data_IF_751886928591
#
_entry.id   IF_751886928591
#
_cell.length_a   1.000
_cell.length_b   1.000
_cell.length_c   1.000
_cell.angle_alpha   90.00
_cell.angle_beta   90.00
_cell.angle_gamma   90.00
#
_symmetry.space_group_name_H-M   'P 1'
#
loop_
_entity.id
_entity.type
_entity.pdbx_description
1 polymer ?
#
# COMPACT_ATOMS: atom_id res chain seq x y z
N UNK A 1 -2.94 -14.64 -24.09
CA UNK A 1 -2.32 -13.83 -22.96
C UNK A 1 -3.16 -13.53 -22.53
N UNK A 2 -3.07 -13.90 -20.89
CA UNK A 2 -3.90 -12.44 -20.04
C UNK A 2 -3.17 -11.29 -19.68
N UNK A 3 -3.98 -10.25 -19.75
CA UNK A 3 -3.40 -9.15 -19.28
C UNK A 3 -3.10 -8.72 -18.10
N UNK A 4 -3.63 -9.17 -16.91
CA UNK A 4 -3.18 -9.11 -15.65
C UNK A 4 -2.90 -10.42 -15.15
N UNK A 5 -2.27 -10.21 -14.26
CA UNK A 5 -1.73 -11.16 -13.31
C UNK A 5 -1.70 -11.34 -11.45
N UNK A 6 -2.33 -11.81 -10.55
CA UNK A 6 -2.35 -11.42 -9.47
C UNK A 6 -1.31 -12.36 -8.62
N UNK A 7 -0.63 -11.39 -7.99
CA UNK A 7 0.46 -11.54 -7.25
C UNK A 7 0.23 -12.13 -6.06
N UNK A 8 0.50 -13.10 -5.22
CA UNK A 8 0.46 -13.61 -3.90
C UNK A 8 2.03 -14.03 -3.14
N UNK A 9 1.94 -13.06 -1.94
CA UNK A 9 3.02 -13.43 -1.40
C UNK A 9 2.39 -14.21 -0.09
N UNK A 10 3.33 -15.05 0.12
CA UNK A 10 3.42 -15.53 1.75
C UNK A 10 4.65 -15.12 1.72
N UNK A 11 4.84 -14.18 2.96
CA UNK A 11 5.79 -13.97 3.82
C UNK A 11 6.80 -14.94 4.70
N UNK A 12 5.95 -15.26 5.75
CA UNK A 12 6.20 -16.52 6.62
C UNK A 12 6.93 -18.12 5.55
N UNK A 13 6.11 -18.05 4.44
CA UNK A 13 6.92 -19.55 4.18
C UNK A 13 7.98 -18.93 2.59
N UNK A 14 8.40 -17.60 2.52
CA UNK A 14 9.38 -17.22 2.18
C UNK A 14 9.13 -17.37 0.49
N UNK A 15 7.65 -17.11 -0.19
CA UNK A 15 7.32 -17.40 -1.58
C UNK A 15 6.53 -16.49 -1.77
N UNK A 16 6.83 -15.23 -3.37
CA UNK A 16 5.50 -14.84 -4.58
C UNK A 16 5.33 -15.99 -5.43
N UNK A 17 4.24 -15.79 -5.32
CA UNK A 17 3.31 -16.26 -6.43
C UNK A 17 2.94 -15.81 -7.23
N UNK A 18 2.85 -15.97 -8.90
CA UNK A 18 2.52 -15.18 -10.08
C UNK A 18 1.07 -15.94 -10.56
N UNK A 19 -0.03 -15.43 -10.40
CA UNK A 19 -1.16 -16.51 -10.48
C UNK A 19 -1.82 -15.83 -11.93
N UNK A 20 -2.58 -16.64 -12.80
CA UNK A 20 -3.53 -16.59 -14.12
C UNK A 20 -4.84 -15.82 -12.83
N UNK A 21 -5.55 -14.71 -12.85
CA UNK A 21 -6.30 -14.46 -11.62
C UNK A 21 -7.90 -15.39 -12.36
N UNK A 22 -7.99 -15.66 -13.49
CA UNK A 22 -8.98 -16.29 -13.84
C UNK A 22 -9.60 -18.06 -13.61
N UNK A 23 -7.85 -18.38 -14.18
CA UNK A 23 -7.94 -19.90 -13.90
C UNK A 23 -7.58 -20.26 -12.05
N UNK A 24 -6.33 -19.39 -11.86
CA UNK A 24 -5.70 -19.99 -10.68
C UNK A 24 -4.60 -20.64 -10.68
N UNK A 25 -4.48 -20.81 -12.33
CA UNK A 25 -2.76 -21.57 -12.49
C UNK A 25 -1.59 -20.61 -12.18
N UNK A 26 -0.67 -21.49 -11.40
CA UNK A 26 0.57 -20.66 -11.16
C UNK A 26 1.40 -20.57 -12.74
N UNK A 27 1.73 -19.02 -12.72
CA UNK A 27 2.40 -18.73 -14.11
C UNK A 27 3.79 -19.38 -14.05
N UNK A 28 4.21 -18.70 -12.58
CA UNK A 28 5.67 -18.97 -12.16
C UNK A 28 5.55 -18.54 -10.60
N UNK A 29 6.99 -18.58 -9.59
CA UNK A 29 7.12 -18.50 -8.33
C UNK A 29 8.43 -17.99 -7.72
N UNK A 30 8.69 -16.77 -7.18
CA UNK A 30 9.78 -16.86 -6.35
C UNK A 30 10.21 -17.35 -4.97
N UNK A 31 10.99 -17.97 -5.03
CA UNK A 31 11.48 -18.90 -3.29
C UNK A 31 12.54 -18.17 -3.11
N UNK A 32 12.90 -18.51 -2.13
CA UNK A 32 13.30 -17.75 -1.01
C UNK A 32 13.57 -16.33 -0.35
N UNK A 33 12.26 -15.76 -0.74
CA UNK A 33 11.91 -14.41 -0.50
C UNK A 33 10.59 -14.08 -0.05
N UNK A 34 11.02 -13.11 1.24
CA UNK A 34 10.35 -12.47 2.70
C UNK A 34 9.88 -10.96 2.05
N UNK A 35 8.61 -10.92 1.61
CA UNK A 35 8.07 -9.80 1.50
C UNK A 35 7.90 -8.80 2.88
N UNK A 36 8.67 -7.91 2.10
CA UNK A 36 8.22 -6.87 3.62
C UNK A 36 7.01 -6.19 3.82
N UNK A 37 5.80 -6.74 4.56
CA UNK A 37 4.43 -6.96 4.96
C UNK A 37 4.05 -5.49 4.93
N UNK A 38 4.62 -4.45 5.72
CA UNK A 38 4.08 -2.87 5.54
C UNK A 38 4.68 -2.30 4.23
N UNK A 39 5.70 -1.99 3.81
CA UNK A 39 5.74 -1.76 2.46
C UNK A 39 5.40 -2.16 1.10
N UNK A 40 4.52 -3.33 1.34
CA UNK A 40 3.58 -4.19 0.59
C UNK A 40 4.28 -4.35 -1.13
N UNK A 41 3.73 -4.28 -2.12
CA UNK A 41 3.94 -4.30 -4.11
C UNK A 41 3.84 -2.50 -4.27
N UNK A 42 4.81 -2.36 -4.67
CA UNK A 42 4.91 -0.95 -5.87
C UNK A 42 4.60 -1.48 -7.14
N UNK A 43 3.22 -1.07 -7.95
CA UNK A 43 3.58 -1.12 -9.34
C UNK A 43 4.43 -0.29 -10.31
N UNK A 44 5.00 -1.13 -11.41
CA UNK A 44 6.47 0.19 -11.90
C UNK A 44 5.46 0.25 -13.56
N UNK A 45 4.37 -0.32 -13.88
CA UNK A 45 3.85 -0.57 -15.14
C UNK A 45 4.62 -1.27 -16.32
N UNK A 46 4.47 -1.48 -17.36
CA UNK A 46 4.81 -2.50 -18.26
C UNK A 46 4.80 -3.78 -18.04
N UNK A 47 4.01 -4.34 -16.76
CA UNK A 47 3.86 -5.54 -15.82
C UNK A 47 4.81 -5.83 -15.26
N UNK A 48 5.21 -4.69 -14.48
CA UNK A 48 6.51 -5.16 -13.48
C UNK A 48 5.50 -4.36 -12.47
N UNK A 49 6.71 -5.50 -11.41
CA UNK A 49 6.15 -4.68 -9.93
C UNK A 49 7.67 -4.77 -9.43
N UNK A 50 7.58 -4.15 -8.42
CA UNK A 50 8.66 -3.91 -7.58
C UNK A 50 8.47 -3.86 -5.85
N UNK A 51 9.15 -4.93 -5.01
CA UNK A 51 8.69 -5.04 -3.27
C UNK A 51 10.00 -5.24 -2.81
N UNK A 52 10.01 -5.46 -1.36
CA UNK A 52 11.14 -5.55 -0.45
C UNK A 52 11.51 -7.34 -0.24
N UNK A 53 12.77 -8.01 -0.23
CA UNK A 53 12.81 -9.00 0.50
C UNK A 53 13.37 -8.66 1.55
N UNK A 54 13.00 -8.75 2.78
CA UNK A 54 13.16 -8.48 4.18
C UNK A 54 14.32 -9.49 4.78
N UNK A 55 14.53 -10.76 4.18
CA UNK A 55 15.08 -11.96 4.50
C UNK A 55 16.97 -11.13 3.57
N UNK A 56 16.60 -10.76 2.53
CA UNK A 56 17.45 -10.80 1.35
C UNK A 56 18.28 -9.26 1.67
N UNK A 57 17.50 -8.43 1.89
CA UNK A 57 17.97 -7.15 2.25
C UNK A 57 18.21 -6.63 1.12
N UNK A 58 17.16 -6.75 0.04
CA UNK A 58 17.04 -6.72 -1.33
C UNK A 58 15.82 -5.69 -1.71
N UNK A 59 15.56 -5.08 -2.55
CA UNK A 59 14.45 -3.74 -3.37
C UNK A 59 14.58 -5.09 -4.45
N UNK A 60 13.37 -5.98 -5.00
CA UNK A 60 13.24 -7.23 -5.86
C UNK A 60 12.48 -6.07 -7.09
N UNK A 61 12.47 -6.50 -8.25
CA UNK A 61 11.86 -5.78 -9.27
C UNK A 61 11.65 -7.57 -10.52
N UNK A 62 10.09 -7.68 -10.20
CA UNK A 62 9.93 -8.55 -10.79
C UNK A 62 8.96 -8.41 -11.97
N UNK A 63 9.03 -8.88 -13.19
CA UNK A 63 7.87 -9.21 -14.04
C UNK A 63 6.96 -10.47 -14.05
N UNK A 64 5.70 -9.61 -13.94
CA UNK A 64 4.78 -10.45 -13.48
C UNK A 64 4.11 -12.18 -14.71
N UNK A 65 4.40 -11.58 -16.25
CA UNK A 65 3.97 -12.22 -16.88
C UNK A 65 5.35 -13.07 -17.41
N UNK A 66 6.37 -12.99 -17.21
CA UNK A 66 7.45 -13.82 -17.70
C UNK A 66 8.65 -14.44 -16.46
N UNK A 67 9.15 -15.79 -16.46
CA UNK A 67 9.76 -16.17 -15.62
C UNK A 67 10.91 -15.77 -16.11
N UNK A 68 11.43 -14.45 -16.17
CA UNK A 68 12.49 -13.99 -16.37
C UNK A 68 13.50 -13.76 -14.82
N UNK A 69 14.46 -14.07 -14.19
CA UNK A 69 15.27 -14.33 -13.18
C UNK A 69 14.71 -12.18 -12.75
N UNK A 70 14.24 -12.06 -11.67
CA UNK A 70 13.92 -10.73 -11.12
C UNK A 70 15.42 -10.19 -11.13
N UNK A 71 15.66 -8.32 -11.43
CA UNK A 71 16.69 -7.88 -10.88
C UNK A 71 16.51 -7.32 -9.41
N UNK A 72 17.61 -7.46 -8.78
CA UNK A 72 18.00 -7.68 -7.37
C UNK A 72 18.91 -6.85 -7.03
N UNK A 73 18.63 -5.64 -6.20
CA UNK A 73 19.54 -4.30 -5.49
C UNK A 73 19.50 -4.04 -4.29
N UNK A 74 20.47 -4.15 -3.97
CA UNK A 74 20.87 -4.06 -2.25
C UNK A 74 19.81 -2.81 -1.79
N UNK A 75 18.71 -2.81 -0.54
CA UNK A 75 18.29 -1.72 0.26
C UNK A 75 18.41 -2.03 1.36
N UNK A 76 18.01 -0.87 2.67
CA UNK A 76 18.22 -1.30 3.87
C UNK A 76 16.93 -1.91 4.03
N UNK A 77 16.73 -2.88 5.53
CA UNK A 77 15.45 -3.20 5.98
C UNK A 77 15.72 -2.91 7.22
N UNK A 78 14.75 -3.77 8.31
CA UNK A 78 13.44 -3.91 7.87
C UNK A 78 12.65 -2.52 6.43
N UNK A 79 12.15 -3.41 5.21
CA UNK A 79 11.12 -2.40 4.49
C UNK A 79 10.33 -1.41 5.10
N UNK A 80 9.61 -0.12 5.26
CA UNK A 80 8.62 0.01 5.85
C UNK A 80 7.52 1.06 4.90
N UNK A 81 8.19 1.66 3.58
CA UNK A 81 7.70 1.84 2.87
C UNK A 81 8.33 2.26 1.58
N UNK A 82 7.92 2.01 0.60
CA UNK A 82 8.29 1.67 -1.34
C UNK A 82 7.01 3.07 -1.54
N UNK A 83 8.24 3.84 -2.45
CA UNK A 83 7.58 4.24 -3.57
C UNK A 83 8.73 4.34 -4.66
N UNK A 84 7.85 5.46 -5.64
CA UNK A 84 8.46 5.92 -7.20
C UNK A 84 8.71 7.01 -7.83
N UNK A 85 9.21 7.45 -8.50
CA UNK A 85 8.46 8.78 -9.69
C UNK A 85 7.52 8.19 -10.34
N UNK A 86 6.58 8.98 -11.00
CA UNK A 86 5.72 9.21 -11.91
C UNK A 86 6.66 8.06 -13.22
N UNK A 87 7.75 8.21 -13.30
CA UNK A 87 8.08 7.94 -14.55
C UNK A 87 8.54 6.09 -14.08
N UNK A 88 8.74 5.99 -12.89
CA UNK A 88 8.97 4.47 -12.10
C UNK A 88 10.45 4.21 -12.47
N UNK A 89 11.57 4.91 -12.80
CA UNK A 89 12.76 4.79 -12.86
C UNK A 89 13.73 5.27 -11.35
N UNK A 90 13.29 6.31 -10.72
CA UNK A 90 13.89 6.61 -8.94
C UNK A 90 12.70 6.03 -7.97
N UNK A 91 13.33 4.88 -7.23
CA UNK A 91 12.75 4.02 -6.26
C UNK A 91 12.97 4.33 -5.38
N UNK A 92 12.28 4.86 -4.08
CA UNK A 92 13.01 5.38 -2.29
C UNK A 92 12.28 4.34 -1.45
N UNK A 93 13.29 3.57 -0.99
CA UNK A 93 12.78 2.68 0.41
C UNK A 93 13.01 3.29 1.43
N UNK A 94 12.17 3.24 2.46
CA UNK A 94 12.27 3.88 4.33
C UNK A 94 12.57 2.64 4.94
N UNK A 95 13.23 2.50 5.87
CA UNK A 95 13.43 1.12 6.67
C UNK A 95 12.33 1.85 7.69
N UNK A 96 11.49 0.87 8.76
CA UNK A 96 10.62 0.75 9.65
C UNK A 96 11.62 0.01 11.28
N UNK A 97 10.42 -0.03 12.40
CA UNK A 97 10.82 -0.87 13.79
C UNK A 97 11.08 -2.22 12.85
N UNK A 98 10.45 -2.81 12.17
CA UNK A 98 10.94 -4.60 12.49
C UNK A 98 9.87 -5.09 13.90
N UNK A 99 10.56 -5.41 14.01
CA UNK A 99 10.05 -6.60 15.54
C UNK A 99 10.40 -5.63 17.12
N UNK A 100 11.35 -4.38 16.88
CA UNK A 100 11.20 -4.09 18.05
C UNK A 100 9.94 -2.74 18.16
N UNK A 101 10.13 -2.27 19.60
CA UNK A 101 9.08 -1.06 19.89
C UNK A 101 9.35 0.48 19.82
N UNK A 102 10.66 0.49 19.50
CA UNK A 102 11.06 2.11 20.00
C UNK A 102 12.11 2.23 18.08
N UNK A 103 12.34 3.56 17.74
CA UNK A 103 12.65 4.02 16.34
C UNK A 103 13.94 3.25 16.69
N UNK A 104 14.94 2.84 15.67
CA UNK A 104 16.20 2.76 15.54
C UNK A 104 16.85 2.58 14.86
N UNK A 105 16.30 2.28 13.17
CA UNK A 105 16.90 2.78 12.19
C UNK A 105 16.32 4.28 11.54
N UNK A 106 17.60 4.86 10.57
CA UNK A 106 17.26 6.06 10.16
C UNK A 106 17.72 6.45 8.59
N UNK A 107 17.63 4.73 7.88
CA UNK A 107 18.09 4.73 6.46
C UNK A 107 16.67 5.01 5.54
N UNK A 108 17.57 6.08 4.48
CA UNK A 108 16.70 5.94 3.56
C UNK A 108 17.57 5.06 2.02
N UNK A 109 17.08 4.79 1.30
CA UNK A 109 17.52 4.14 0.41
C UNK A 109 16.73 4.82 -0.65
N UNK A 110 17.96 4.90 -1.99
CA UNK A 110 17.02 5.76 -3.44
C UNK A 110 17.70 4.90 -4.06
N UNK A 111 16.78 4.30 -5.36
CA UNK A 111 17.47 3.63 -6.74
C UNK A 111 17.21 4.25 -8.01
N UNK A 112 18.05 4.25 -8.11
CA UNK A 112 18.02 4.57 -9.95
C UNK A 112 18.17 3.47 -10.97
N UNK A 113 16.87 3.02 -11.04
CA UNK A 113 16.51 1.81 -12.29
C UNK A 113 17.53 1.95 -13.41
N UNK A 114 17.61 2.62 -13.95
CA UNK A 114 18.03 3.43 -15.25
C UNK A 114 19.38 3.86 -15.65
N UNK A 115 20.35 3.61 -14.13
CA UNK A 115 21.43 4.51 -14.31
C UNK A 115 22.56 3.91 -15.03
N UNK A 116 23.34 4.47 -16.17
CA UNK A 116 24.42 3.47 -16.82
C UNK A 116 25.29 2.70 -16.18
N UNK A 117 25.03 1.52 -16.69
CA UNK A 117 25.47 0.14 -16.51
C UNK A 117 25.26 -0.84 -15.52
N UNK A 118 24.05 -0.50 -15.15
CA UNK A 118 22.54 -1.55 -14.56
C UNK A 118 22.32 -0.49 -13.40
N UNK A 119 20.78 -0.46 -12.61
CA UNK A 119 20.60 -0.19 -11.71
C UNK A 119 21.71 0.23 -10.39
N UNK A 120 21.14 1.32 -9.98
CA UNK A 120 22.23 1.82 -8.75
C UNK A 120 21.45 2.70 -7.40
N UNK A 121 22.21 1.69 -6.21
CA UNK A 121 21.77 2.35 -4.92
C UNK A 121 22.48 3.11 -4.64
N UNK A 122 22.00 4.19 -3.34
CA UNK A 122 22.76 5.01 -2.21
C UNK A 122 21.55 4.90 -1.18
N UNK A 123 22.59 4.72 0.10
CA UNK A 123 21.50 4.95 1.40
C UNK A 123 22.31 5.74 2.51
N UNK A 124 21.58 6.54 2.90
CA UNK A 124 21.83 8.03 3.43
C UNK A 124 21.29 7.53 5.01
N UNK A 125 21.60 8.17 6.18
CA UNK A 125 21.21 8.79 7.31
C UNK A 125 20.47 9.70 7.43
N UNK A 126 19.03 9.46 7.75
CA UNK A 126 18.31 10.98 7.93
C UNK A 126 17.96 11.08 9.69
N UNK A 127 16.75 10.55 9.93
CA UNK A 127 16.64 10.60 11.42
C UNK A 127 15.80 9.05 11.95
N UNK A 128 15.93 8.61 13.20
CA UNK A 128 15.11 7.19 13.38
C UNK A 128 13.18 7.67 13.57
N UNK A 129 12.73 6.79 13.06
CA UNK A 129 11.27 7.14 13.17
C UNK A 129 10.09 5.94 12.59
N UNK A 130 9.26 6.48 12.38
CA UNK A 130 8.26 5.24 11.37
C UNK A 130 7.98 6.00 10.12
N UNK A 131 9.20 5.98 9.47
CA UNK A 131 9.37 7.07 7.88
C UNK A 131 8.00 6.52 6.99
N UNK A 132 7.27 7.60 6.34
CA UNK A 132 6.76 7.04 5.24
C UNK A 132 7.81 7.57 3.99
N UNK A 133 7.48 7.81 2.66
CA UNK A 133 7.93 8.26 1.82
C UNK A 133 7.05 8.33 0.16
N UNK A 134 7.49 9.56 -0.08
CA UNK A 134 7.09 9.57 -1.55
C UNK A 134 7.97 9.92 -2.50
N UNK A 135 7.68 9.88 -4.26
CA UNK A 135 8.91 10.73 -4.96
C UNK A 135 8.35 11.61 -5.72
N UNK A 136 8.32 12.77 -5.46
CA UNK A 136 8.15 14.11 -6.25
C UNK A 136 9.15 14.15 -6.85
N UNK A 137 8.57 15.56 -8.05
CA UNK A 137 9.42 16.13 -8.92
C UNK A 137 9.32 17.92 -8.29
N UNK A 138 10.62 18.11 -8.69
CA UNK A 138 10.97 19.87 -8.27
C UNK A 138 11.77 20.42 -9.24
N UNK A 139 11.47 22.02 -9.34
CA UNK A 139 12.34 22.30 -10.79
C UNK A 139 13.62 22.10 -10.78
N UNK A 140 14.43 21.46 -9.92
CA UNK A 140 15.49 20.72 -9.82
C UNK A 140 16.12 19.76 -9.88
N UNK A 141 14.48 18.51 -10.04
CA UNK A 141 14.49 17.47 -10.68
C UNK A 141 13.87 16.59 -9.19
N UNK A 142 13.95 15.14 -9.27
CA UNK A 142 13.64 14.62 -8.40
C UNK A 142 14.10 14.51 -7.00
N UNK A 143 13.06 14.67 -5.73
CA UNK A 143 12.92 14.57 -4.65
C UNK A 143 12.81 13.30 -4.25
N UNK A 144 13.24 12.80 -3.03
CA UNK A 144 12.68 11.82 -2.09
C UNK A 144 11.66 12.64 -0.82
N UNK A 145 10.67 12.73 -0.53
CA UNK A 145 10.30 13.27 0.79
C UNK A 145 9.47 11.90 1.35
N UNK A 146 10.74 12.33 2.74
CA UNK A 146 10.02 11.23 3.80
C UNK A 146 9.22 12.39 5.14
N UNK A 147 8.13 11.22 5.13
CA UNK A 147 7.37 12.05 6.53
C UNK A 147 8.18 11.14 7.61
N UNK A 148 8.05 11.79 8.67
CA UNK A 148 8.75 11.20 10.08
C UNK A 148 7.77 11.63 11.03
N UNK A 149 7.17 10.46 12.12
CA UNK A 149 6.42 10.32 13.14
C UNK A 149 6.88 11.32 13.68
N UNK A 150 8.06 10.95 14.86
CA UNK A 150 8.18 11.35 16.43
C UNK A 150 9.57 12.29 15.62
N UNK A 151 9.53 13.42 16.34
CA UNK A 151 8.89 14.28 16.00
C UNK A 151 8.18 14.35 14.93
N UNK A 152 7.05 14.86 14.41
CA UNK A 152 6.54 14.55 13.53
C UNK A 152 7.18 15.82 12.43
N UNK A 153 7.57 15.63 10.99
CA UNK A 153 7.45 16.58 9.99
C UNK A 153 7.71 15.64 8.85
N UNK A 154 7.86 16.83 7.62
CA UNK A 154 8.39 16.28 6.02
C UNK A 154 9.60 16.59 6.23
N UNK A 155 10.41 16.03 5.63
CA UNK A 155 11.84 16.33 4.70
C UNK A 155 11.93 15.38 3.69
N UNK A 156 12.61 16.57 2.62
CA UNK A 156 12.61 16.49 1.55
C UNK A 156 14.39 16.18 0.88
N UNK A 157 14.58 15.29 0.50
CA UNK A 157 16.07 15.26 -0.04
C UNK A 157 16.15 15.24 -1.49
N UNK A 158 17.16 15.67 -2.48
CA UNK A 158 17.14 15.96 -4.05
C UNK A 158 17.63 14.28 -4.49
N UNK A 159 17.05 13.62 -4.99
CA UNK A 159 17.64 12.17 -5.45
C UNK A 159 19.12 12.16 -6.08
N UNK A 160 19.65 13.37 -6.39
CA UNK A 160 20.76 13.37 -7.46
C UNK A 160 21.71 13.43 -6.07
N UNK A 161 21.64 14.00 -5.32
CA UNK A 161 22.66 14.66 -4.04
C UNK A 161 22.57 13.01 -3.35
N UNK A 162 21.62 12.12 -3.18
CA UNK A 162 21.58 11.32 -2.52
C UNK A 162 22.45 9.94 -3.27
N UNK A 163 22.62 10.19 -4.75
CA UNK A 163 22.96 9.04 -5.52
C UNK A 163 24.41 9.93 -5.84
N UNK A 164 24.90 10.67 -5.68
CA UNK A 164 26.10 11.54 -6.00
C UNK A 164 26.85 11.03 -3.81
N UNK A 165 26.47 10.60 -3.35
CA UNK A 165 26.99 10.49 -2.07
C UNK A 165 28.01 8.88 -2.01
N UNK A 166 28.49 9.02 -0.47
CA UNK A 166 29.16 7.38 -1.07
C UNK A 166 28.70 6.13 -0.04
N UNK A 167 28.97 5.03 -0.54
CA UNK A 167 28.65 4.11 0.04
C UNK A 167 28.35 3.18 1.42
N UNK A 168 28.96 4.26 2.40
CA UNK A 168 29.01 4.13 3.49
C UNK A 168 27.92 4.53 4.65
N UNK A 169 26.79 4.96 3.94
CA UNK A 169 26.13 5.67 4.40
C UNK A 169 26.14 6.70 5.23
N UNK A 170 26.21 7.92 4.48
CA UNK A 170 26.63 9.23 5.23
C UNK A 170 25.12 9.83 5.48
N UNK A 171 25.76 10.79 6.38
CA UNK A 171 24.44 11.55 7.11
C UNK A 171 23.98 12.48 6.05
N UNK A 172 22.49 12.71 5.68
CA UNK A 172 22.29 13.76 5.06
C UNK A 172 20.73 14.49 5.60
N UNK A 173 21.21 16.18 5.92
CA UNK A 173 20.02 16.71 6.15
C UNK A 173 19.36 17.11 4.88
N UNK A 174 17.79 17.03 5.01
CA UNK A 174 16.94 17.32 4.41
C UNK A 174 16.54 18.40 4.16
N UNK A 175 15.49 19.53 3.68
CA UNK A 175 14.93 20.69 3.77
C UNK A 175 13.78 20.26 4.64
N UNK A 176 12.85 20.27 5.22
CA UNK A 176 12.25 20.33 6.65
C UNK A 176 10.43 21.25 6.73
N UNK A 177 9.53 20.77 6.68
CA UNK A 177 8.71 21.23 6.74
C UNK A 177 7.94 20.62 8.48
N UNK A 178 7.29 21.36 9.29
CA UNK A 178 6.42 20.78 10.19
C UNK A 178 5.01 19.76 10.29
N UNK A 179 4.64 18.82 10.86
CA UNK A 179 3.84 18.14 10.32
C UNK A 179 3.16 17.63 11.71
N UNK A 180 1.98 16.70 11.97
CA UNK A 180 1.53 16.08 12.86
C UNK A 180 2.31 14.91 13.62
N UNK A 181 2.66 14.82 14.75
CA UNK A 181 3.36 13.36 15.52
C UNK A 181 2.79 12.29 15.00
N UNK A 182 1.59 12.20 14.55
CA UNK A 182 0.92 11.10 14.29
C UNK A 182 0.57 10.06 13.53
N UNK A 183 1.09 10.88 11.85
CA UNK A 183 0.92 10.33 10.72
C UNK A 183 1.03 9.16 10.39
N UNK A 184 0.41 8.19 9.82
CA UNK A 184 1.04 7.15 9.27
C UNK A 184 0.84 6.33 7.95
N UNK A 185 -0.28 7.23 7.42
CA UNK A 185 -1.08 6.34 5.44
C UNK A 185 -0.18 7.86 4.82
N UNK A 186 0.51 7.50 3.59
CA UNK A 186 1.04 8.20 2.43
C UNK A 186 0.08 8.14 1.70
N UNK A 187 -0.24 9.50 0.89
CA UNK A 187 -0.46 9.02 -0.79
C UNK A 187 0.54 9.91 -1.43
N UNK A 188 0.51 10.03 -2.77
CA UNK A 188 0.57 11.30 -3.35
C UNK A 188 0.30 11.39 -4.91
N UNK A 189 -0.03 12.68 -5.46
CA UNK A 189 -0.92 13.21 -6.42
C UNK A 189 0.32 13.70 -7.55
N UNK A 190 0.90 13.16 -8.73
CA UNK A 190 1.87 13.89 -9.28
C UNK A 190 1.43 14.96 -10.44
N UNK A 191 0.04 14.96 -10.43
CA UNK A 191 0.10 16.18 -11.14
C UNK A 191 0.08 17.57 -10.22
N UNK A 192 -0.46 17.53 -9.02
CA UNK A 192 -0.93 18.68 -8.22
C UNK A 192 0.97 18.65 -7.63
N UNK A 193 1.52 17.22 -7.55
CA UNK A 193 2.51 17.44 -6.51
C UNK A 193 2.05 17.65 -5.21
N UNK A 194 1.23 17.23 -4.59
CA UNK A 194 0.72 17.24 -3.34
C UNK A 194 1.15 15.46 -2.80
N UNK A 195 1.61 16.06 -1.65
CA UNK A 195 1.77 14.58 -0.73
C UNK A 195 0.51 14.77 0.41
N UNK A 196 -0.12 14.01 0.60
CA UNK A 196 -0.92 13.59 1.57
C UNK A 196 -0.57 12.25 2.54
N UNK A 197 -0.73 13.23 4.03
CA UNK A 197 -0.91 11.96 5.09
C UNK A 197 -1.84 11.95 6.02
N UNK A 198 -2.23 10.58 6.51
CA UNK A 198 -3.23 10.17 7.30
C UNK A 198 -2.63 10.73 8.77
N UNK A 199 -3.49 11.80 9.70
CA UNK A 199 -3.34 11.74 10.80
C UNK A 199 -4.55 12.04 11.41
N UNK A 200 -4.41 12.07 13.12
CA UNK A 200 -5.47 12.44 13.82
C UNK A 200 -6.57 13.40 13.72
N UNK A 201 -5.90 14.91 12.93
CA UNK A 201 -6.76 16.09 12.88
C UNK A 201 -7.07 16.09 11.38
N UNK A 202 -6.78 15.57 10.37
CA UNK A 202 -7.41 14.60 9.11
C UNK A 202 -6.47 14.45 8.41
N UNK A 203 -6.89 14.72 6.84
CA UNK A 203 -5.72 14.79 5.44
C UNK A 203 -4.51 15.66 5.63
N UNK A 204 -3.76 15.90 6.65
CA UNK A 204 -2.69 17.02 6.07
C UNK A 204 -2.16 17.04 4.91
N UNK A 205 -1.93 17.99 4.11
CA UNK A 205 -1.08 17.90 2.72
C UNK A 205 -0.26 18.81 2.36
N UNK A 206 1.25 18.58 1.90
CA UNK A 206 2.60 19.68 1.37
C UNK A 206 2.56 19.41 -0.15
N UNK A 207 2.73 20.73 -0.45
CA UNK A 207 2.88 21.06 -1.68
C UNK A 207 4.57 20.13 -1.76
N UNK A 208 5.13 19.70 -2.81
CA UNK A 208 6.42 19.49 -2.62
C UNK A 208 7.25 19.45 -4.00
N UNK A 209 6.51 19.99 -5.01
CA UNK A 209 7.40 20.96 -5.62
C UNK A 209 8.39 21.43 -5.63
N UNK A 210 8.74 22.32 -4.67
CA UNK A 210 9.59 22.82 -4.10
C UNK A 210 10.98 22.36 -3.25
N UNK A 211 11.73 22.23 -3.25
CA UNK A 211 12.81 21.94 -2.29
C UNK A 211 12.42 21.45 -0.98
N UNK A 212 11.80 22.86 -0.42
CA UNK A 212 11.82 22.99 0.98
C UNK A 212 9.90 22.40 0.84
N UNK A 213 9.32 21.29 1.36
CA UNK A 213 7.97 20.74 1.30
C UNK A 213 7.42 22.16 2.60
N UNK A 214 5.94 22.43 1.45
CA UNK A 214 5.05 23.55 2.11
C UNK A 214 3.73 23.27 2.64
N UNK A 215 3.42 23.07 3.75
CA UNK A 215 2.22 23.22 4.37
C UNK A 215 0.92 23.57 3.89
N UNK A 216 0.26 23.10 3.32
CA UNK A 216 -1.19 23.15 2.71
C UNK A 216 -2.36 22.62 3.37
N UNK A 217 -3.45 23.54 3.76
CA UNK A 217 -4.70 23.71 4.83
C UNK A 217 -5.07 21.92 5.02
N UNK A 218 -5.09 21.37 6.31
CA UNK A 218 -5.48 20.12 6.22
C UNK A 218 -7.43 20.09 5.55
N UNK A 219 -7.66 18.81 5.29
CA UNK A 219 -8.82 18.49 4.98
C UNK A 219 -9.02 17.80 6.22
N UNK A 220 -10.23 18.16 7.08
CA UNK A 220 -10.72 17.01 8.33
C UNK A 220 -11.51 16.10 7.98
N UNK A 221 -11.92 15.08 8.67
CA UNK A 221 -12.27 14.17 8.57
C UNK A 221 -13.68 14.32 8.49
N UNK A 222 -14.69 14.09 7.78
CA UNK A 222 -16.28 14.46 7.58
C UNK A 222 -17.17 12.93 8.40
N UNK A 223 -16.14 12.15 9.05
CA UNK A 223 -16.73 11.42 9.72
C UNK A 223 -15.74 10.38 10.74
N UNK A 224 -16.81 10.18 11.90
CA UNK A 224 -16.01 9.62 13.22
C UNK A 224 -14.47 8.62 12.53
N UNK A 225 -13.84 9.09 13.30
CA UNK A 225 -12.00 8.67 13.29
C UNK A 225 -11.49 9.24 12.46
N UNK A 226 -10.46 8.16 11.93
CA UNK A 226 -9.35 8.64 11.44
C UNK A 226 -8.73 7.38 10.28
N UNK A 227 -8.03 7.81 9.30
CA UNK A 227 -7.44 6.93 8.71
C UNK A 227 -6.22 6.72 8.82
N UNK A 228 -5.63 5.21 8.42
CA UNK A 228 -4.31 4.56 8.53
C UNK A 228 -3.69 4.50 7.62
N UNK A 229 -4.50 3.88 6.45
CA UNK A 229 -4.38 3.68 4.90
C UNK A 229 -4.99 4.80 4.34
N UNK A 230 -4.20 4.95 2.84
CA UNK A 230 -4.38 5.76 2.13
C UNK A 230 -4.36 5.06 0.66
N UNK A 231 -4.65 5.49 -0.37
CA UNK A 231 -4.51 4.71 -1.56
C UNK A 231 -5.09 5.88 -2.32
N UNK A 232 -4.55 6.32 -4.02
CA UNK A 232 -4.32 7.31 -4.67
C UNK A 232 -4.51 6.27 -5.71
N UNK A 233 -5.86 6.94 -6.87
CA UNK A 233 -6.30 6.30 -7.89
C UNK A 233 -6.11 7.31 -9.02
N UNK A 234 -5.00 7.51 -9.76
CA UNK A 234 -4.38 8.72 -10.74
C UNK A 234 -5.83 8.73 -11.85
N UNK A 235 -6.13 7.06 -12.28
CA UNK A 235 -7.29 7.46 -13.22
C UNK A 235 -8.58 7.90 -13.13
N UNK A 236 -8.41 8.30 -11.59
CA UNK A 236 -10.13 8.80 -11.02
C UNK A 236 -9.83 10.20 -10.69
N UNK A 237 -8.87 10.45 -10.06
CA UNK A 237 -8.26 11.64 -9.27
C UNK A 237 -8.92 11.44 -7.75
N UNK A 238 -8.96 10.25 -7.34
CA UNK A 238 -9.56 10.75 -6.22
C UNK A 238 -8.65 9.66 -5.14
N UNK A 239 -8.65 10.12 -3.65
CA UNK A 239 -7.87 9.70 -2.86
C UNK A 239 -9.22 8.64 -1.62
N UNK A 240 -9.04 7.76 -1.53
CA UNK A 240 -9.62 6.94 -1.00
C UNK A 240 -9.17 6.01 0.47
N UNK A 241 -9.68 6.09 1.90
CA UNK A 241 -9.37 5.83 2.78
C UNK A 241 -10.73 4.98 3.45
N UNK A 242 -10.38 4.24 4.41
CA UNK A 242 -11.25 3.74 5.54
C UNK A 242 -11.11 4.23 7.12
N UNK A 243 -11.95 5.03 7.26
CA UNK A 243 -12.08 5.75 8.42
C UNK A 243 -12.35 5.23 9.72
N UNK A 244 -11.68 4.62 10.83
CA UNK A 244 -11.81 3.63 11.90
C UNK A 244 -12.15 4.77 13.15
N UNK A 245 -12.85 4.32 13.73
CA UNK A 245 -13.82 4.75 14.95
C UNK A 245 -13.65 3.77 16.29
N UNK A 246 -13.16 4.28 17.19
CA UNK A 246 -12.74 2.62 18.30
C UNK A 246 -11.07 2.81 18.37
N UNK A 247 -10.57 2.76 17.05
CA UNK A 247 -9.21 2.30 16.84
C UNK A 247 -8.00 2.67 18.06
N UNK A 248 -7.96 3.66 18.67
CA UNK A 248 -7.45 4.14 19.76
C UNK A 248 -7.77 2.49 21.43
N UNK A 249 -8.42 1.99 20.63
CA UNK A 249 -8.65 0.61 22.11
C UNK A 249 -8.59 -0.56 20.91
N UNK A 250 -7.48 -0.93 20.88
CA UNK A 250 -7.57 -2.29 20.21
C UNK A 250 -8.02 -3.27 20.33
N UNK A 251 -8.08 -3.66 21.57
CA UNK A 251 -9.04 -4.63 22.05
C UNK A 251 -10.43 -4.77 22.02
N UNK A 252 -10.84 -3.81 21.82
CA UNK A 252 -12.29 -3.44 21.18
C UNK A 252 -12.49 -3.41 19.44
N UNK A 253 -12.14 -3.96 19.06
CA UNK A 253 -11.49 -3.95 17.70
C UNK A 253 -12.71 -4.82 17.07
N UNK A 254 -13.89 -5.48 17.36
CA UNK A 254 -14.74 -5.98 16.98
C UNK A 254 -16.24 -4.74 17.02
N UNK A 255 -15.85 -3.59 17.77
CA UNK A 255 -16.78 -2.69 17.68
C UNK A 255 -16.36 -1.48 17.09
N UNK A 256 -15.14 -1.76 16.53
CA UNK A 256 -14.95 -0.36 15.70
C UNK A 256 -15.95 0.01 14.37
N UNK A 257 -16.31 1.09 14.65
CA UNK A 257 -16.86 1.62 13.15
C UNK A 257 -15.85 1.84 12.36
N UNK A 258 -16.22 1.32 10.72
CA UNK A 258 -15.68 1.95 9.85
C UNK A 258 -16.58 2.42 8.50
N UNK A 259 -16.06 3.93 8.18
CA UNK A 259 -16.57 4.30 7.55
C UNK A 259 -15.71 4.49 6.27
N UNK A 260 -15.81 4.33 4.84
CA UNK A 260 -15.71 4.62 3.86
C UNK A 260 -15.03 5.94 3.22
N UNK A 261 -14.39 6.25 3.18
CA UNK A 261 -14.16 7.89 2.65
C UNK A 261 -13.30 8.34 1.41
N UNK A 262 -13.82 9.31 0.85
CA UNK A 262 -13.64 9.19 -0.85
C UNK A 262 -13.68 10.69 -0.75
N UNK A 263 -12.26 11.30 -1.55
CA UNK A 263 -11.78 12.32 -1.69
C UNK A 263 -11.34 12.55 -3.45
N UNK A 264 -12.19 13.82 -3.87
CA UNK A 264 -11.60 14.16 -5.18
C UNK A 264 -11.31 15.38 -5.33
N UNK A 265 -9.62 14.96 -5.56
CA UNK A 265 -8.55 15.59 -5.51
C UNK A 265 -8.63 17.14 -6.58
N UNK A 266 -9.50 16.82 -7.27
CA UNK A 266 -10.04 18.00 -8.35
C UNK A 266 -11.04 19.22 -7.94
N UNK A 267 -11.51 18.30 -6.96
CA UNK A 267 -13.47 19.24 -6.95
C UNK A 267 -12.95 19.63 -5.70
N UNK A 268 -12.42 19.08 -4.31
CA UNK A 268 -12.52 19.13 -3.30
C UNK A 268 -13.73 18.36 -2.58
N UNK A 269 -14.59 17.80 -3.54
CA UNK A 269 -15.43 16.98 -2.67
C UNK A 269 -15.71 15.35 -1.80
N UNK A 270 -15.59 15.36 -0.65
CA UNK A 270 -15.61 14.34 0.19
C UNK A 270 -17.19 13.95 0.15
N UNK A 271 -16.98 12.20 0.26
CA UNK A 271 -18.00 11.20 0.27
C UNK A 271 -17.47 10.45 1.52
N UNK A 272 -19.00 9.95 1.71
CA UNK A 272 -18.57 8.56 3.19
C UNK A 272 -19.87 7.58 2.54
N UNK A 273 -19.73 6.45 3.34
CA UNK A 273 -20.40 5.32 3.31
C UNK A 273 -20.10 4.42 4.30
N UNK A 274 -21.07 4.11 5.33
CA UNK A 274 -20.72 3.40 6.22
C UNK A 274 -20.58 1.71 6.27
N UNK A 275 -19.53 1.25 6.55
CA UNK A 275 -18.96 -0.39 6.30
C UNK A 275 -19.22 -1.25 7.59
N UNK A 276 -20.03 -0.34 8.43
CA UNK A 276 -20.53 -1.39 10.07
C UNK A 276 -19.25 -1.04 10.59
N UNK A 277 -19.45 -2.82 11.62
CA UNK A 277 -18.47 -2.89 12.51
C UNK A 277 -17.69 -3.89 12.49
N UNK A 278 -16.31 -4.12 12.95
CA UNK A 278 -15.11 -4.82 13.16
C UNK A 278 -14.00 -4.53 12.60
N UNK A 279 -12.90 -5.24 12.04
CA UNK A 279 -11.81 -4.84 11.93
C UNK A 279 -11.74 -4.70 9.81
N UNK A 280 -11.43 -3.46 9.30
CA UNK A 280 -11.13 -3.52 8.10
C UNK A 280 -9.43 -3.16 8.21
N UNK A 281 -8.79 -4.20 7.89
CA UNK A 281 -7.57 -3.78 7.52
C UNK A 281 -7.42 -3.14 5.99
N UNK A 282 -7.63 -3.53 5.26
CA UNK A 282 -7.26 -2.63 3.85
C UNK A 282 -8.54 -3.21 2.84
N UNK A 283 -8.16 -2.58 1.58
CA UNK A 283 -9.14 -2.47 0.97
C UNK A 283 -8.31 -2.09 -0.36
N UNK A 284 -9.15 -2.48 -1.70
CA UNK A 284 -8.76 -2.35 -2.94
C UNK A 284 -10.00 -1.90 -4.13
N UNK A 285 -8.82 -1.08 -4.97
CA UNK A 285 -9.81 -0.49 -6.24
C UNK A 285 -10.18 -1.82 -7.23
N UNK A 286 -12.11 -1.85 -7.53
CA UNK A 286 -11.80 -2.38 -8.78
C UNK A 286 -11.90 -1.19 -10.20
N UNK A 287 -12.53 -1.98 -11.16
CA UNK A 287 -12.42 -0.98 -12.61
C UNK A 287 -13.14 0.06 -12.20
N UNK A 288 -14.91 -0.20 -11.31
CA UNK A 288 -15.49 1.22 -11.18
C UNK A 288 -16.16 1.26 -9.57
N UNK A 289 -15.12 0.68 -8.63
CA UNK A 289 -15.42 0.64 -7.56
C UNK A 289 -14.43 0.13 -5.92
N UNK A 290 -15.25 -0.06 -4.88
CA UNK A 290 -14.04 -0.14 -3.91
C UNK A 290 -14.54 -1.19 -3.29
N UNK A 291 -13.41 -2.17 -3.11
CA UNK A 291 -13.73 -3.23 -2.43
C UNK A 291 -13.31 -3.54 -1.11
N UNK A 292 -13.84 -3.90 0.10
CA UNK A 292 -13.60 -3.51 1.56
C UNK A 292 -13.74 -5.34 1.97
N UNK A 293 -12.53 -5.82 2.60
CA UNK A 293 -12.81 -7.41 3.21
C UNK A 293 -12.81 -6.95 4.45
N UNK A 294 -13.58 -7.18 5.63
CA UNK A 294 -14.43 -6.99 7.21
C UNK A 294 -14.17 -8.24 7.54
N UNK A 295 -13.41 -8.00 8.69
CA UNK A 295 -13.29 -9.39 9.73
C UNK A 295 -14.12 -9.28 10.97
N UNK A 296 -14.94 -10.15 11.22
CA UNK A 296 -16.07 -9.53 12.51
C UNK A 296 -16.27 -10.75 12.96
N UNK A 297 -16.29 -11.24 14.70
CA UNK A 297 -17.08 -12.10 15.05
C UNK A 297 -18.23 -12.95 14.71
N UNK A 298 -19.00 -12.70 14.28
CA UNK A 298 -20.50 -12.88 13.80
C UNK A 298 -20.17 -13.42 12.34
N UNK A 299 -19.08 -12.93 11.36
CA UNK A 299 -18.55 -13.20 10.42
C UNK A 299 -17.76 -12.70 9.43
N UNK A 300 -16.94 -13.05 8.39
CA UNK A 300 -16.32 -12.22 7.68
C UNK A 300 -16.79 -11.81 6.29
N UNK A 301 -16.99 -10.54 5.87
CA UNK A 301 -17.59 -10.32 4.57
C UNK A 301 -16.43 -9.42 3.74
N UNK A 302 -16.67 -9.80 2.18
CA UNK A 302 -16.61 -8.95 1.39
C UNK A 302 -17.48 -7.95 0.87
N UNK A 303 -17.36 -6.88 0.71
CA UNK A 303 -18.30 -6.15 0.23
C UNK A 303 -17.48 -4.74 -0.93
N UNK A 304 -18.73 -4.42 -1.97
CA UNK A 304 -17.96 -3.79 -2.78
C UNK A 304 -19.10 -2.48 -2.78
N UNK A 305 -18.24 -1.49 -3.17
CA UNK A 305 -19.19 0.18 -3.26
C UNK A 305 -18.85 -0.11 -4.84
N UNK A 306 -20.15 0.43 -5.71
CA UNK A 306 -19.49 1.14 -6.75
C UNK A 306 -18.95 2.96 -6.48
N UNK A 307 -18.12 2.96 -7.23
CA UNK A 307 -17.77 4.37 -6.94
C UNK A 307 -18.53 5.49 -8.75
N UNK A 308 -19.27 5.78 -8.02
CA UNK A 308 -19.76 7.09 -9.28
C UNK A 308 -19.25 8.46 -9.50
N UNK A 309 -19.84 9.07 -10.04
CA UNK A 309 -19.34 10.48 -10.05
C UNK A 309 -19.53 11.08 -9.22
N UNK A 310 -18.21 11.75 -8.21
CA UNK A 310 -18.56 12.28 -6.86
C UNK A 310 -19.82 13.38 -6.95
N UNK A 311 -19.95 13.77 -7.85
CA UNK A 311 -21.28 15.27 -7.82
C UNK A 311 -22.26 14.04 -8.02
N UNK A 312 -22.76 12.97 -8.41
CA UNK A 312 -23.83 12.65 -8.10
C UNK A 312 -24.49 11.49 -7.21
N UNK A 313 -23.42 11.83 -5.74
CA UNK A 313 -23.94 10.82 -5.08
C UNK A 313 -22.70 10.06 -4.28
N UNK A 314 -22.89 10.12 -2.88
CA UNK A 314 -22.02 8.34 -2.02
C UNK A 314 -21.88 7.08 -2.81
N UNK A 315 -20.48 6.55 -2.66
CA UNK A 315 -20.53 5.29 -3.17
C UNK A 315 -21.57 4.78 -2.95
N UNK A 316 -22.07 3.39 -3.64
CA UNK A 316 -23.18 3.00 -3.81
C UNK A 316 -22.88 1.36 -3.32
N UNK A 317 -23.74 0.73 -2.10
CA UNK A 317 -23.23 -0.52 -1.91
C UNK A 317 -23.53 -1.32 -3.63
N UNK A 318 -22.80 -1.91 -3.96
CA UNK A 318 -23.46 -3.12 -5.25
C UNK A 318 -23.44 -4.45 -4.55
N UNK A 319 -22.96 -5.23 -3.80
CA UNK A 319 -23.32 -6.31 -3.03
C UNK A 319 -22.06 -6.44 -1.97
N UNK A 320 -22.74 -7.56 -1.22
CA UNK A 320 -21.77 -8.44 -0.09
C UNK A 320 -21.74 -9.84 -0.28
N UNK A 321 -21.15 -10.32 0.09
CA UNK A 321 -20.31 -11.36 0.33
C UNK A 321 -19.92 -12.47 1.61
N UNK A 322 -20.10 -13.37 1.82
CA UNK A 322 -20.05 -13.98 2.99
C UNK A 322 -18.74 -14.57 2.85
N UNK A 323 -17.57 -14.35 3.30
CA UNK A 323 -16.52 -14.86 3.66
C UNK A 323 -16.22 -16.27 4.36
N UNK A 324 -15.66 -17.65 4.20
CA UNK A 324 -15.52 -18.88 4.90
C UNK A 324 -14.09 -18.13 5.90
N UNK A 325 -14.72 -18.17 7.06
CA UNK A 325 -14.30 -18.07 8.31
C UNK A 325 -12.85 -18.39 8.99
N UNK A 326 -11.70 -17.75 9.01
CA UNK A 326 -10.40 -18.21 9.07
C UNK A 326 -10.66 -18.69 11.11
N UNK A 327 -10.05 -19.75 11.19
CA UNK A 327 -9.32 -20.60 12.12
C UNK A 327 -8.73 -19.87 13.41
N UNK A 328 -7.48 -19.36 12.88
CA UNK A 328 -7.02 -18.72 13.38
C UNK A 328 -7.35 -17.08 13.77
N UNK A 329 -8.45 -16.59 13.05
CA UNK A 329 -8.86 -14.74 13.34
C UNK A 329 -8.58 -14.39 14.36
N UNK A 330 -8.69 -13.03 14.55
CA UNK A 330 -8.65 -11.98 15.73
C UNK A 330 -9.78 -12.51 16.60
N UNK A 331 -9.92 -12.64 17.94
CA UNK A 331 -10.58 -12.58 19.01
C UNK A 331 -10.70 -11.09 19.38
N UNK A 332 -12.02 -11.16 19.76
CA UNK A 332 -12.36 -9.69 20.93
C UNK A 332 -11.38 -10.22 22.17
N UNK A 333 -11.40 -8.44 22.76
CA UNK A 333 -10.66 -8.55 23.80
C UNK A 333 -8.67 -8.34 23.77
N UNK A 334 -8.53 -8.91 22.90
CA UNK A 334 -7.13 -9.24 22.24
C UNK A 334 -6.79 -8.48 21.08
N UNK A 335 -5.28 -8.05 20.84
CA UNK A 335 -5.09 -6.97 19.48
C UNK A 335 -5.26 -7.59 17.95
N UNK A 336 -5.85 -7.43 17.09
CA UNK A 336 -6.26 -7.72 15.96
C UNK A 336 -4.95 -8.11 15.25
N UNK A 337 -3.76 -7.93 15.63
CA UNK A 337 -2.39 -8.07 14.88
C UNK A 337 -1.49 -8.73 15.30
N UNK A 338 -1.74 -9.60 16.16
CA UNK A 338 -0.46 -10.21 17.09
C UNK A 338 -0.86 -11.43 17.16
N UNK A 339 -0.07 -12.16 16.64
CA UNK A 339 -0.33 -13.59 15.89
C UNK A 339 -1.37 -13.96 15.55
N UNK A 340 -1.81 -13.16 14.49
CA UNK A 340 -3.54 -13.80 14.21
C UNK A 340 -3.49 -13.98 12.50
N UNK A 341 -4.61 -14.60 12.05
CA UNK A 341 -4.76 -14.45 11.32
C UNK A 341 -5.56 -13.22 10.23
N UNK A 342 -4.90 -13.12 9.12
CA UNK A 342 -5.98 -11.96 8.51
C UNK A 342 -6.21 -12.16 6.86
N UNK A 343 -6.79 -11.11 6.27
CA UNK A 343 -7.25 -10.73 5.17
C UNK A 343 -6.59 -10.07 4.73
N UNK A 344 -5.40 -10.61 3.46
CA UNK A 344 -5.36 -9.61 2.00
C UNK A 344 -6.34 -9.75 0.99
N UNK A 345 -6.40 -8.52 0.53
CA UNK A 345 -7.28 -7.95 -0.44
C UNK A 345 -7.12 -7.63 -1.82
N UNK A 346 -6.87 -7.93 -2.97
CA UNK A 346 -6.79 -7.00 -4.06
C UNK A 346 -7.25 -6.99 -5.44
N UNK A 347 -7.53 -6.23 -6.26
CA UNK A 347 -9.30 -6.32 -6.84
C UNK A 347 -8.09 -5.85 -8.79
N UNK A 348 -8.39 -6.24 -9.89
CA UNK A 348 -8.91 -5.85 -11.17
C UNK A 348 -8.77 -4.72 -11.63
N UNK A 349 -7.67 -3.91 -11.81
CA UNK A 349 -8.10 -2.46 -12.24
C UNK A 349 -8.26 -1.91 -13.50
N UNK A 350 -8.61 -3.17 -14.19
CA UNK A 350 -9.58 -3.32 -15.25
C UNK A 350 -10.88 -3.93 -15.63
N UNK A 351 -11.02 -5.02 -14.26
CA UNK A 351 -12.60 -5.42 -14.09
C UNK A 351 -12.73 -5.66 -13.21
N UNK A 352 -14.24 -6.11 -12.59
CA UNK A 352 -14.79 -6.39 -11.28
C UNK A 352 -14.46 -7.52 -10.66
N UNK A 353 -13.46 -7.94 -10.87
CA UNK A 353 -12.55 -9.16 -10.83
C UNK A 353 -11.95 -8.85 -8.97
N UNK A 354 -12.54 -9.18 -7.93
CA UNK A 354 -11.68 -9.10 -6.22
C UNK A 354 -11.12 -10.11 -6.33
N UNK A 355 -9.78 -10.23 -4.91
CA UNK A 355 -9.11 -11.79 -4.47
C UNK A 355 -9.62 -11.28 -3.55
N UNK A 356 -9.47 -12.02 -2.05
CA UNK A 356 -9.47 -12.24 -0.61
C UNK A 356 -8.74 -13.37 -0.25
N UNK A 357 -7.52 -13.30 0.90
CA UNK A 357 -7.07 -14.39 1.10
C UNK A 357 -8.17 -15.38 2.54
N UNK A 358 -7.54 -16.26 2.46
CA UNK A 358 -7.72 -17.04 4.00
C UNK A 358 -7.01 -17.39 4.76
N UNK A 359 -6.19 -15.86 5.15
CA UNK A 359 -5.12 -16.56 6.29
C UNK A 359 -5.26 -18.06 6.77
N UNK A 360 -3.94 -18.49 6.92
CA UNK A 360 -3.85 -19.78 7.80
C UNK A 360 -4.10 -21.18 6.87
N UNK A 361 -4.92 -21.23 5.88
CA UNK A 361 -5.71 -21.75 4.93
C UNK A 361 -5.15 -22.37 3.86
N UNK A 362 -4.69 -21.58 3.34
CA UNK A 362 -3.89 -21.58 1.79
C UNK A 362 -4.79 -21.52 0.73
N UNK A 363 -6.12 -20.10 0.98
CA UNK A 363 -7.17 -20.56 0.24
C UNK A 363 -6.86 -18.54 -0.15
N UNK A 364 -7.25 -18.63 -1.47
CA UNK A 364 -7.63 -17.47 -2.19
C UNK A 364 -8.92 -17.13 -2.96
N UNK A 365 -10.16 -16.87 -2.19
CA UNK A 365 -11.43 -16.46 -2.50
C UNK A 365 -10.99 -15.73 -3.54
N UNK A 366 -12.04 -16.06 -5.33
CA UNK A 366 -11.41 -14.75 -6.50
C UNK A 366 -13.60 -14.83 -6.57
N UNK A 367 -13.63 -13.49 -6.67
CA UNK A 367 -14.98 -12.97 -6.84
C UNK A 367 -15.28 -12.06 -8.21
N UNK A 368 -16.10 -12.30 -9.40
CA UNK A 368 -16.72 -11.24 -10.19
C UNK A 368 -17.54 -10.57 -9.62
N UNK A 369 -17.30 -9.19 -9.21
CA UNK A 369 -18.40 -8.15 -8.31
C UNK A 369 -18.96 -7.38 -9.24
N UNK A 370 -18.89 -7.83 -10.82
CA UNK A 370 -20.11 -6.93 -11.45
C UNK A 370 -21.23 -7.01 -10.86
N UNK A 371 -22.11 -8.04 -10.92
CA UNK A 371 -23.41 -9.12 -9.92
C UNK A 371 -23.25 -9.03 -8.50
N UNK A 372 -24.34 -8.51 -7.89
CA UNK A 372 -24.61 -9.20 -6.00
C UNK A 372 -24.70 -10.79 -6.53
N UNK A 373 -24.18 -11.45 -5.45
CA UNK A 373 -24.07 -12.78 -5.49
C UNK A 373 -23.26 -13.83 -6.47
N UNK A 374 -22.48 -13.40 -7.01
CA UNK A 374 -21.55 -14.30 -7.86
C UNK A 374 -20.91 -14.90 -7.08
N UNK A 375 -20.37 -16.24 -7.37
CA UNK A 375 -20.27 -17.28 -6.61
C UNK A 375 -18.44 -17.02 -6.22
N UNK A 376 -18.25 -17.40 -5.30
CA UNK A 376 -16.46 -17.12 -4.52
C UNK A 376 -15.94 -18.65 -5.60
N UNK A 377 -15.41 -18.40 -6.24
CA UNK A 377 -14.37 -19.25 -6.88
C UNK A 377 -12.98 -19.50 -6.00
N UNK A 378 -12.52 -20.82 -4.98
CA UNK A 378 -11.64 -20.79 -4.08
C UNK A 378 -10.26 -21.17 -5.09
N UNK A 379 -9.23 -20.49 -4.59
CA UNK A 379 -8.14 -21.38 -5.46
C UNK A 379 -6.92 -21.72 -4.11
N UNK A 380 -7.00 -23.39 -3.95
CA UNK A 380 -5.41 -23.74 -3.31
C UNK A 380 -4.48 -23.45 -3.51
N UNK A 381 -3.89 -23.01 -2.68
CA UNK A 381 -2.16 -22.71 -2.64
C UNK A 381 -1.34 -23.63 -1.89
N UNK A 382 -0.33 -23.51 -1.68
CA UNK A 382 0.95 -24.71 -2.02
C UNK A 382 1.29 -24.24 -0.48
N UNK A 383 1.08 -22.99 0.35
CA UNK A 383 1.54 -22.64 1.37
C UNK A 383 0.28 -22.04 2.33
N UNK A 384 0.70 -22.09 3.85
CA UNK A 384 -0.90 -21.61 4.20
C UNK A 384 -1.30 -20.17 4.10
N UNK A 385 -0.24 -18.90 4.10
CA UNK A 385 -0.25 -17.92 3.92
C UNK A 385 -0.63 -17.62 5.55
N UNK A 386 0.02 -17.09 6.19
CA UNK A 386 0.02 -17.28 8.08
C UNK A 386 0.03 -15.65 7.16
N UNK A 387 -0.13 -14.99 8.72
CA UNK A 387 -0.21 -14.05 8.93
C UNK A 387 -1.54 -13.38 8.11
N UNK A 388 -2.10 -14.10 6.92
CA UNK A 388 -2.95 -13.43 6.04
C UNK A 388 -2.35 -13.16 4.44
N UNK A 389 -0.95 -13.50 4.49
CA UNK A 389 -0.30 -13.17 2.95
C UNK A 389 -0.76 -11.76 2.60
N UNK A 390 -0.08 -11.63 1.58
CA UNK A 390 -0.13 -10.29 1.13
C UNK A 390 -0.82 -10.27 -0.92
N UNK A 391 -1.24 -9.26 -1.17
CA UNK A 391 -1.82 -9.50 -3.03
C UNK A 391 -1.48 -8.35 -3.33
N UNK A 392 -1.32 -8.47 -4.76
CA UNK A 392 -1.12 -7.69 -5.66
C UNK A 392 -1.42 -7.52 -7.28
N UNK A 393 -2.69 -6.90 -8.02
CA UNK A 393 -2.76 -6.62 -9.07
C UNK A 393 -1.78 -6.36 -10.14
N UNK A 394 -1.29 -7.11 -10.65
CA UNK A 394 -0.27 -6.48 -12.13
C UNK A 394 -0.93 -6.63 -13.34
N UNK A 395 -0.98 -5.41 -14.19
CA UNK A 395 -1.36 -5.32 -15.64
C UNK A 395 -0.19 -4.81 -16.42
N UNK A 396 -0.18 -5.73 -17.90
CA UNK A 396 0.72 -5.77 -18.50
C UNK A 396 -0.19 -4.58 -19.72
N UNK A 397 -0.97 -3.66 -19.36
CA UNK A 397 -1.60 -2.61 -20.25
C UNK A 397 -1.27 -1.35 -19.57
N UNK A 398 -1.18 -1.46 -18.53
CA UNK A 398 -0.32 -0.01 -17.89
C UNK A 398 0.99 0.06 -18.02
N UNK A 399 1.04 0.79 -18.74
CA UNK A 399 2.73 1.80 -19.31
C UNK A 399 3.46 2.66 -18.33
N UNK A 400 3.40 2.85 -17.87
CA UNK A 400 3.14 3.96 -16.23
C UNK A 400 2.68 3.19 -14.80
N UNK A 401 3.64 3.43 -13.81
CA UNK A 401 3.03 3.15 -12.49
C UNK A 401 1.82 3.99 -12.13
N UNK A 402 1.08 2.77 -11.25
CA UNK A 402 -0.54 3.65 -10.96
C UNK A 402 -0.76 4.33 -9.77
N UNK A 403 -0.66 3.86 -9.06
CA UNK A 403 -0.44 4.59 -7.57
C UNK A 403 1.21 4.44 -7.66
N UNK A 404 2.20 5.38 -7.04
CA UNK A 404 3.72 5.11 -6.95
C UNK A 404 3.58 5.28 -5.27
N UNK A 405 3.20 5.05 -4.67
CA UNK A 405 2.92 4.66 -2.80
C UNK A 405 2.73 2.79 -3.26
N UNK A 406 4.05 2.43 -2.56
CA UNK A 406 3.90 0.51 -2.72
C UNK A 406 2.96 0.38 -1.36
N UNK A 407 2.19 -0.54 -1.35
CA UNK A 407 1.02 -0.97 -0.36
C UNK A 407 0.95 -2.81 -0.32
#
# INVERSE_FOLDING_TARGET
MTSEVLVVADQKAGNVQFLNPVTGAVQHRLDSVVLAEHAGFLPLGGGRCAFIDDAGGALVIADAFTNTPPRIIPVAIPGEHLACDPSGRFVAVTTGLGVSWEPWSDLLTVVDLESDGGPTSRRIRTRAGEPGVVVGETPEGPAAVVRHREPGGIESFSVERILAEGVHCPPLQGLRAEASPDGHGDAFDPVTGTMFVATGQGLERFDVRKPQPEALDVIPWDAPGRAYFLRFCPGRRVLVAVLRHGGGEPRGWAQWGNTLWVYNVDTGLTQTTPLGQGLVFRFALTATGIATARVHPEGDELSVHHLGPLEAGPPVLRGTWDLPRMDGAPRPGHEPWDNVERRAIAASPSSELVAVTRGGHGELHVVDTSAAGSPLRTITLGSPLHDGGHLAWVSAVDAVPGDTVGR
#
